data_IF_438052050056
#
_entry.id   IF_438052050056
#
_cell.length_a   1.000
_cell.length_b   1.000
_cell.length_c   1.000
_cell.angle_alpha   90.00
_cell.angle_beta   90.00
_cell.angle_gamma   90.00
#
_symmetry.space_group_name_H-M   'P 1'
#
loop_
_entity.id
_entity.type
_entity.pdbx_description
1 polymer ?
#
# COMPACT_ATOMS: atom_id res chain seq x y z
N UNK A 1 16.65 -11.80 -22.76
CA UNK A 1 15.97 -12.51 -22.56
C UNK A 1 14.63 -12.32 -22.21
N UNK A 2 13.90 -11.33 -20.99
CA UNK A 2 12.98 -10.11 -21.18
C UNK A 2 12.60 -9.48 -22.15
N UNK A 3 13.26 -9.12 -23.08
CA UNK A 3 12.68 -8.56 -24.70
C UNK A 3 12.00 -9.61 -24.88
N UNK A 4 12.35 -10.40 -25.17
CA UNK A 4 12.03 -11.94 -25.96
C UNK A 4 10.68 -12.44 -25.54
N UNK A 5 10.65 -12.30 -24.26
CA UNK A 5 9.52 -12.59 -23.79
C UNK A 5 7.97 -11.80 -24.13
N UNK A 6 8.40 -10.85 -23.58
CA UNK A 6 7.27 -9.71 -24.23
C UNK A 6 7.43 -9.43 -26.01
N UNK A 7 7.68 -9.95 -26.71
CA UNK A 7 8.09 -9.98 -28.01
C UNK A 7 6.71 -10.31 -29.23
N UNK A 8 5.71 -9.38 -29.42
CA UNK A 8 4.81 -9.51 -29.75
C UNK A 8 3.91 -10.31 -28.95
N UNK A 9 3.44 -10.50 -27.81
CA UNK A 9 2.42 -10.72 -26.78
C UNK A 9 1.32 -10.64 -26.63
N UNK A 10 0.98 -12.08 -27.10
CA UNK A 10 -0.49 -12.19 -27.49
C UNK A 10 -1.46 -12.56 -25.77
N UNK A 11 -2.89 -12.41 -25.55
CA UNK A 11 -3.47 -13.08 -24.88
C UNK A 11 -5.08 -13.45 -25.21
N UNK A 12 -5.38 -14.62 -24.79
CA UNK A 12 -6.74 -15.13 -24.80
C UNK A 12 -7.42 -15.23 -23.29
N UNK A 13 -8.58 -15.30 -23.49
CA UNK A 13 -9.52 -15.57 -22.41
C UNK A 13 -9.94 -16.72 -22.28
N UNK A 14 -9.73 -17.47 -21.09
CA UNK A 14 -11.05 -19.05 -20.83
C UNK A 14 -12.11 -18.69 -20.11
N UNK A 15 -13.18 -18.89 -20.58
CA UNK A 15 -14.28 -19.43 -19.84
C UNK A 15 -15.09 -20.30 -20.19
N UNK A 16 -14.80 -21.89 -19.12
CA UNK A 16 -15.12 -22.80 -18.74
C UNK A 16 -14.28 -23.60 -20.28
N UNK A 17 -14.99 -23.79 -20.79
CA UNK A 17 -13.97 -24.72 -22.10
C UNK A 17 -13.56 -24.08 -23.53
N UNK A 18 -14.28 -22.93 -23.55
CA UNK A 18 -14.00 -21.97 -24.55
C UNK A 18 -13.12 -21.29 -24.08
N UNK A 19 -12.47 -20.58 -25.31
CA UNK A 19 -11.35 -19.54 -25.56
C UNK A 19 -11.71 -18.95 -26.59
N UNK A 20 -11.38 -17.35 -26.22
CA UNK A 20 -11.58 -16.64 -27.00
C UNK A 20 -10.58 -15.81 -27.93
N UNK A 21 -10.89 -15.11 -29.25
CA UNK A 21 -9.45 -15.33 -29.91
C UNK A 21 -8.79 -14.41 -29.61
N UNK A 22 -7.26 -14.35 -30.23
CA UNK A 22 -6.23 -14.29 -29.58
C UNK A 22 -6.14 -12.79 -30.02
N UNK A 23 -5.73 -11.59 -29.05
CA UNK A 23 -5.50 -10.42 -29.36
C UNK A 23 -4.13 -9.51 -28.89
N UNK A 24 -3.36 -8.89 -29.14
CA UNK A 24 -1.92 -8.34 -28.88
C UNK A 24 -2.06 -7.29 -27.63
N UNK A 25 -1.42 -7.89 -26.96
CA UNK A 25 -1.51 -7.24 -25.53
C UNK A 25 -0.16 -5.82 -25.39
N UNK A 26 -0.62 -4.86 -25.40
CA UNK A 26 0.29 -3.67 -26.15
C UNK A 26 1.03 -2.76 -24.93
N UNK A 27 0.01 -3.24 -23.93
CA UNK A 27 0.90 -2.44 -21.86
C UNK A 27 0.72 -3.63 -21.16
N UNK A 28 1.45 -2.92 -20.24
CA UNK A 28 1.06 -3.60 -18.71
C UNK A 28 2.03 -5.18 -18.53
N UNK A 29 2.23 -5.45 -17.15
CA UNK A 29 2.83 -7.00 -17.03
C UNK A 29 1.64 -7.39 -16.51
N UNK A 30 2.12 -9.08 -17.00
CA UNK A 30 0.83 -9.95 -16.75
C UNK A 30 0.49 -10.01 -15.41
N UNK A 31 -0.57 -10.19 -15.02
CA UNK A 31 -0.52 -10.59 -13.96
C UNK A 31 -1.04 -12.02 -13.70
N UNK A 32 -0.62 -12.34 -12.72
CA UNK A 32 -0.40 -13.63 -12.13
C UNK A 32 1.14 -14.67 -13.01
N UNK A 33 2.13 -13.74 -13.48
CA UNK A 33 3.29 -13.90 -14.34
C UNK A 33 4.37 -14.07 -13.11
N UNK A 34 5.05 -15.03 -12.19
CA UNK A 34 5.92 -14.55 -11.52
C UNK A 34 6.81 -13.37 -11.38
N UNK A 35 7.21 -13.34 -12.64
CA UNK A 35 8.04 -12.22 -13.01
C UNK A 35 7.62 -10.52 -12.81
N UNK A 36 6.72 -10.52 -13.08
CA UNK A 36 5.71 -9.50 -13.30
C UNK A 36 5.94 -8.25 -12.39
N UNK A 37 5.71 -8.78 -11.05
CA UNK A 37 6.01 -8.16 -10.05
C UNK A 37 6.92 -7.30 -9.52
N UNK A 38 8.70 -7.87 -10.02
CA UNK A 38 9.67 -7.68 -10.16
C UNK A 38 10.41 -6.61 -11.20
N UNK A 39 9.97 -7.25 -12.76
CA UNK A 39 9.33 -6.12 -13.67
C UNK A 39 8.97 -4.62 -13.14
N UNK A 40 7.48 -4.76 -12.52
CA UNK A 40 6.61 -3.51 -12.42
C UNK A 40 7.50 -3.16 -11.54
N UNK A 41 8.67 -3.76 -9.88
CA UNK A 41 9.21 -2.58 -8.91
C UNK A 41 10.53 -2.40 -9.88
N UNK A 42 10.73 -2.82 -10.57
CA UNK A 42 12.69 -1.94 -11.79
C UNK A 42 11.71 -0.55 -12.40
N UNK A 43 10.60 -0.27 -13.14
CA UNK A 43 9.52 0.34 -13.28
C UNK A 43 9.47 1.50 -13.13
N UNK A 44 8.91 1.79 -11.17
CA UNK A 44 8.59 2.19 -10.50
C UNK A 44 10.09 2.84 -9.69
N UNK A 45 10.77 2.43 -9.61
CA UNK A 45 11.81 2.46 -8.82
C UNK A 45 12.63 3.78 -8.82
N UNK A 46 12.23 4.59 -9.75
CA UNK A 46 13.07 6.04 -9.84
C UNK A 46 11.66 7.22 -9.89
N UNK A 47 10.30 6.46 -9.22
CA UNK A 47 9.24 7.50 -9.09
C UNK A 47 9.71 8.48 -8.19
N UNK A 48 10.49 8.63 -7.24
CA UNK A 48 10.75 9.07 -6.55
C UNK A 48 11.83 10.46 -6.77
N UNK A 49 12.83 10.11 -7.72
CA UNK A 49 13.67 10.64 -8.27
C UNK A 49 13.41 12.23 -7.99
N UNK A 50 13.88 13.24 -7.56
CA UNK A 50 13.92 14.92 -7.42
C UNK A 50 12.77 15.03 -6.33
N UNK A 51 12.73 13.83 -5.51
CA UNK A 51 11.42 14.37 -4.16
C UNK A 51 12.81 14.49 -2.87
N UNK A 52 12.49 15.79 -2.25
CA UNK A 52 13.27 16.26 -1.20
C UNK A 52 13.45 15.50 -0.18
N UNK A 53 12.00 15.15 0.08
CA UNK A 53 11.79 14.03 1.39
C UNK A 53 12.15 14.57 2.51
N UNK A 54 11.75 13.79 3.75
CA UNK A 54 11.89 14.27 4.97
C UNK A 54 13.63 14.30 5.68
N UNK A 55 13.35 14.75 6.81
CA UNK A 55 15.28 14.21 7.50
C UNK A 55 14.77 13.10 9.12
N UNK A 56 15.27 12.08 8.57
CA UNK A 56 15.03 11.35 10.13
C UNK A 56 15.95 11.19 10.82
N UNK A 57 15.98 11.35 12.32
CA UNK A 57 16.51 10.66 13.18
C UNK A 57 17.83 9.27 13.23
N UNK A 58 18.66 9.74 13.15
CA UNK A 58 19.49 8.22 12.60
C UNK A 58 19.50 7.85 10.95
N UNK A 59 19.17 8.50 10.27
CA UNK A 59 19.37 8.28 8.99
C UNK A 59 20.08 9.64 8.43
N UNK A 60 21.16 9.13 7.43
CA UNK A 60 22.23 10.19 6.73
C UNK A 60 21.31 10.83 5.33
N UNK A 61 20.69 10.31 4.83
CA UNK A 61 20.09 10.54 3.67
C UNK A 61 18.58 10.94 4.38
N UNK A 62 17.75 11.88 3.24
CA UNK A 62 16.48 11.88 3.44
C UNK A 62 15.59 10.96 3.00
N UNK A 63 14.76 10.54 3.66
CA UNK A 63 13.44 9.83 2.78
C UNK A 63 12.45 10.40 1.85
N UNK A 64 12.28 10.40 0.86
CA UNK A 64 10.87 10.70 -0.21
C UNK A 64 9.72 10.36 0.16
N UNK A 65 9.85 9.30 0.80
CA UNK A 65 8.26 8.36 0.60
C UNK A 65 8.59 7.18 1.04
N UNK A 66 7.54 6.29 0.92
CA UNK A 66 7.57 5.09 0.94
C UNK A 66 6.30 4.31 -0.07
N UNK A 67 7.14 2.93 -0.84
CA UNK A 67 6.27 2.65 -2.35
C UNK A 67 6.55 1.14 -1.91
N UNK A 68 5.20 0.78 -1.91
CA UNK A 68 4.48 -0.76 -1.77
C UNK A 68 3.51 -1.39 -3.14
N UNK A 69 4.36 -1.70 -3.84
CA UNK A 69 3.35 -1.93 -5.58
C UNK A 69 2.67 -0.98 -6.07
N UNK A 70 1.39 -0.50 -6.05
CA UNK A 70 0.84 0.92 -6.76
C UNK A 70 0.97 1.49 -5.51
N UNK A 71 0.79 1.44 -4.07
CA UNK A 71 0.78 2.23 -3.33
C UNK A 71 1.83 2.64 -2.76
N UNK A 72 1.28 4.53 -3.16
CA UNK A 72 3.06 5.54 -2.37
C UNK A 72 2.65 6.15 -1.73
N UNK A 73 3.61 6.78 -0.77
CA UNK A 73 3.10 7.72 0.13
C UNK A 73 4.86 8.59 0.23
N UNK A 74 3.87 9.97 -0.12
CA UNK A 74 4.63 10.84 0.19
C UNK A 74 5.26 11.55 1.32
N UNK A 75 6.47 11.78 1.69
CA UNK A 75 6.82 12.50 3.24
C UNK A 75 7.43 14.12 2.54
N UNK A 76 6.64 14.76 3.38
CA UNK A 76 7.32 16.15 3.42
C UNK A 76 7.41 17.08 4.64
N UNK A 77 8.45 17.62 4.42
CA UNK A 77 8.48 18.83 6.15
C UNK A 77 7.45 19.96 5.48
N UNK A 78 6.65 20.59 5.04
CA UNK A 78 5.98 21.53 4.33
C UNK A 78 4.95 21.33 3.24
N UNK A 79 3.96 22.48 3.38
CA UNK A 79 3.03 22.40 2.43
C UNK A 79 3.24 22.74 0.80
N UNK A 80 4.29 23.72 1.02
CA UNK A 80 4.97 24.17 -0.57
C UNK A 80 6.14 22.99 -1.08
N UNK A 81 6.67 22.12 -0.18
CA UNK A 81 6.97 20.69 -0.65
C UNK A 81 6.20 19.81 -0.41
N UNK A 82 5.05 19.24 -0.19
CA UNK A 82 4.32 18.68 -0.65
C UNK A 82 4.06 19.23 -1.98
N UNK A 83 2.93 19.99 -2.67
CA UNK A 83 2.78 20.00 -3.69
C UNK A 83 4.01 19.98 -5.06
N UNK A 84 5.16 20.15 -5.00
CA UNK A 84 6.61 20.18 -5.21
C UNK A 84 6.79 19.31 -5.67
N UNK A 85 6.21 17.65 -3.97
CA UNK A 85 6.23 16.61 -5.03
C UNK A 85 5.50 16.08 -5.33
N UNK A 86 4.12 16.50 -5.18
CA UNK A 86 2.91 16.02 -6.20
C UNK A 86 3.48 16.17 -7.70
N UNK A 87 4.22 17.61 -7.93
CA UNK A 87 4.06 18.13 -9.26
C UNK A 87 5.30 17.09 -9.60
N UNK A 88 6.07 16.68 -9.26
CA UNK A 88 7.32 15.74 -9.74
C UNK A 88 6.93 14.40 -9.74
N UNK A 89 5.52 13.98 -9.59
CA UNK A 89 5.25 12.56 -9.42
C UNK A 89 4.13 12.68 -10.59
N UNK A 90 3.50 13.81 -10.65
CA UNK A 90 2.28 14.01 -11.95
C UNK A 90 3.38 13.85 -13.02
N UNK A 91 4.34 15.09 -13.25
CA UNK A 91 5.43 14.94 -14.63
C UNK A 91 6.00 13.46 -14.59
N UNK A 92 6.41 12.40 -13.41
CA UNK A 92 6.94 11.65 -14.05
C UNK A 92 5.78 10.49 -14.33
N UNK A 93 4.66 10.79 -13.85
CA UNK A 93 3.46 9.38 -14.30
C UNK A 93 2.97 9.86 -15.66
N UNK A 94 3.20 11.48 -16.22
CA UNK A 94 2.95 12.13 -17.90
C UNK A 94 3.98 11.06 -18.26
N UNK A 95 5.24 11.13 -18.05
CA UNK A 95 6.74 10.97 -19.03
C UNK A 95 6.51 9.38 -19.03
N UNK A 96 6.02 8.43 -18.18
CA UNK A 96 5.62 6.98 -17.64
C UNK A 96 4.40 6.53 -18.46
N UNK A 97 3.41 7.39 -18.93
CA UNK A 97 1.97 6.98 -18.95
C UNK A 97 1.25 6.61 -17.99
N UNK A 98 1.61 6.71 -16.78
CA UNK A 98 0.95 6.20 -15.78
C UNK A 98 -0.23 6.97 -15.13
N UNK A 99 -1.35 6.54 -15.14
CA UNK A 99 -2.45 7.23 -14.19
C UNK A 99 -2.71 7.00 -12.55
N UNK A 100 -2.69 8.39 -12.11
CA UNK A 100 -3.20 8.18 -10.59
C UNK A 100 -4.36 8.38 -10.18
N UNK A 101 -4.77 7.35 -9.21
CA UNK A 101 -6.10 7.89 -8.95
C UNK A 101 -5.96 8.51 -7.52
N UNK A 102 -6.33 9.96 -8.24
CA UNK A 102 -6.40 10.86 -7.04
C UNK A 102 -7.54 10.58 -6.01
N UNK A 103 -8.78 10.52 -6.83
CA UNK A 103 -9.69 9.92 -5.43
C UNK A 103 -9.57 9.38 -4.79
N UNK A 104 -9.08 8.02 -4.65
CA UNK A 104 -8.09 7.40 -3.58
C UNK A 104 -6.77 7.76 -3.23
N UNK A 105 -6.50 8.85 -2.99
CA UNK A 105 -5.06 9.25 -2.83
C UNK A 105 -5.64 10.44 -1.41
N UNK A 106 -5.27 10.38 -0.39
CA UNK A 106 -5.34 11.48 0.61
C UNK A 106 -4.45 12.00 0.97
N UNK A 107 -4.37 13.16 1.50
CA UNK A 107 -3.30 13.96 2.28
C UNK A 107 -3.81 13.89 3.58
N UNK A 108 -2.74 13.89 4.68
CA UNK A 108 -2.69 13.78 6.33
C UNK A 108 -1.51 14.87 6.62
N UNK A 109 -1.75 16.04 7.20
CA UNK A 109 -0.49 16.29 8.22
C UNK A 109 -0.46 15.97 9.70
N UNK A 110 0.54 15.95 10.09
CA UNK A 110 0.65 15.54 11.10
C UNK A 110 0.96 16.82 11.54
N UNK A 111 0.82 17.27 13.02
CA UNK A 111 0.96 19.12 13.51
C UNK A 111 1.39 19.73 13.22
N UNK A 112 0.20 20.35 11.99
CA UNK A 112 0.40 21.70 11.60
C UNK A 112 -0.70 21.75 10.18
N UNK A 113 -1.37 22.91 9.54
CA UNK A 113 -2.52 23.08 8.93
C UNK A 113 -1.67 23.44 7.35
N UNK A 114 -2.53 23.03 6.13
CA UNK A 114 -2.36 22.73 4.87
C UNK A 114 -2.74 24.51 5.02
N UNK A 115 -1.88 25.32 3.93
CA UNK A 115 -2.50 26.53 3.36
C UNK A 115 -3.06 26.82 2.12
N UNK A 116 -3.44 25.48 1.75
CA UNK A 116 -3.76 25.82 -0.06
C UNK A 116 -3.87 24.74 -0.63
N UNK A 117 -5.26 24.17 -1.38
CA UNK A 117 -6.02 23.02 -2.29
C UNK A 117 -4.58 22.19 -2.58
N UNK A 118 -4.09 20.89 -2.77
CA UNK A 118 -3.19 20.12 -3.19
C UNK A 118 -4.19 19.69 -4.43
N UNK A 119 -3.07 19.33 -5.70
CA UNK A 119 -3.16 18.98 -7.06
C UNK A 119 -2.41 17.69 -7.17
N UNK A 120 -3.05 17.13 -7.88
CA UNK A 120 -2.31 15.91 -8.77
C UNK A 120 -2.57 15.65 -9.73
N UNK A 121 -1.69 15.26 -10.78
CA UNK A 121 -2.29 15.43 -12.46
C UNK A 121 -3.46 16.41 -12.70
N UNK A 122 -3.30 17.66 -12.02
CA UNK A 122 -4.33 18.64 -12.35
C UNK A 122 -6.26 17.88 -11.96
N UNK A 123 -5.99 17.13 -10.48
CA UNK A 123 -7.14 16.39 -9.94
C UNK A 123 -6.83 16.97 -8.80
N UNK A 124 -8.02 17.69 -7.79
CA UNK A 124 -7.81 17.80 -6.19
C UNK A 124 -7.74 16.68 -5.84
N UNK A 125 -6.40 16.88 -4.35
CA UNK A 125 -6.91 15.28 -3.72
C UNK A 125 -7.76 16.08 -1.84
N UNK A 126 -8.05 15.33 -1.38
CA UNK A 126 -8.98 15.54 -0.21
C UNK A 126 -7.91 15.44 0.94
N UNK A 127 -8.00 16.18 1.78
CA UNK A 127 -7.57 16.32 2.79
C UNK A 127 -8.51 15.22 4.24
N UNK A 128 -7.55 14.44 4.83
CA UNK A 128 -8.36 13.75 5.90
C UNK A 128 -7.37 13.23 7.02
N UNK A 129 -7.97 13.07 8.11
CA UNK A 129 -7.41 12.72 9.31
C UNK A 129 -6.83 11.60 9.78
N UNK A 130 -7.36 10.28 9.03
CA UNK A 130 -6.71 9.27 9.32
C UNK A 130 -6.73 8.59 7.30
N UNK A 131 -5.54 7.72 7.65
CA UNK A 131 -5.43 7.13 6.15
C UNK A 131 -4.74 5.65 6.47
N UNK A 132 -5.44 4.25 5.70
CA UNK A 132 -5.42 3.69 5.74
C UNK A 132 -4.02 3.04 4.96
N UNK A 133 -2.97 2.29 5.20
CA UNK A 133 -1.68 2.03 4.43
C UNK A 133 -1.35 0.75 4.77
N UNK A 134 -1.63 0.14 3.69
CA UNK A 134 -1.71 -1.52 4.25
C UNK A 134 -1.73 -2.26 5.01
N UNK A 135 -3.11 -1.93 5.48
CA UNK A 135 -3.91 -2.13 6.15
C UNK A 135 -3.98 -1.99 7.83
N UNK A 136 -2.68 -0.86 8.14
CA UNK A 136 -2.31 -0.26 8.87
C UNK A 136 -3.25 1.09 9.12
N UNK A 137 -3.52 1.78 10.36
CA UNK A 137 -4.43 3.30 10.16
C UNK A 137 -3.21 4.03 11.11
N UNK A 138 -2.84 4.77 9.78
CA UNK A 138 -2.02 6.20 10.25
C UNK A 138 -3.24 7.16 10.39
N UNK A 139 -3.30 8.59 11.78
CA UNK A 139 -4.11 9.79 11.95
C UNK A 139 -3.34 10.40 12.19
N UNK A 140 -3.70 12.14 12.07
CA UNK A 140 -2.75 12.99 12.44
C UNK A 140 -2.83 13.20 13.94
N UNK A 141 -2.95 12.94 14.87
CA UNK A 141 -2.57 12.49 16.03
C UNK A 141 -1.28 12.18 16.15
N UNK A 142 -0.73 11.19 14.98
CA UNK A 142 0.24 10.35 15.37
C UNK A 142 0.10 9.14 16.42
N UNK A 143 -0.78 8.78 17.08
CA UNK A 143 -1.03 7.83 17.90
C UNK A 143 -1.46 6.53 17.11
N UNK A 144 -1.11 5.12 17.92
CA UNK A 144 -1.67 4.63 17.61
C UNK A 144 -3.23 3.52 18.29
N UNK A 145 -3.89 4.34 18.51
CA UNK A 145 -5.21 3.96 18.74
C UNK A 145 -6.15 3.26 17.69
N UNK A 146 -5.66 4.04 16.96
CA UNK A 146 -6.63 3.92 15.43
C UNK A 146 -6.21 2.51 15.22
N UNK A 147 -4.88 2.18 14.92
CA UNK A 147 -4.71 0.91 14.74
C UNK A 147 -4.74 -0.43 15.49
N UNK A 148 -4.58 0.27 16.60
CA UNK A 148 -4.98 -0.93 18.14
C UNK A 148 -6.48 -1.06 17.42
N UNK A 149 -7.93 -0.45 17.55
CA UNK A 149 -8.95 -0.35 17.27
C UNK A 149 -9.15 -1.28 16.30
N UNK A 150 -8.95 -1.03 15.17
CA UNK A 150 -8.94 -1.94 13.88
C UNK A 150 -8.48 -3.24 14.11
N UNK A 151 -7.27 -3.69 14.67
CA UNK A 151 -6.82 -4.65 14.95
C UNK A 151 -7.80 -5.71 15.87
N UNK A 152 -8.17 -4.79 17.03
CA UNK A 152 -9.06 -5.66 18.08
C UNK A 152 -10.43 -6.06 17.46
N UNK A 153 -10.82 -5.19 16.03
CA UNK A 153 -11.93 -5.34 15.24
C UNK A 153 -11.71 -6.77 14.72
N UNK A 154 -11.20 -6.97 13.83
CA UNK A 154 -10.05 -7.76 12.81
C UNK A 154 -10.45 -9.06 13.41
N UNK A 155 -9.49 -9.11 14.71
CA UNK A 155 -9.55 -10.45 15.78
C UNK A 155 -10.96 -10.96 15.85
N UNK A 156 -11.56 -10.06 16.87
CA UNK A 156 -12.90 -10.73 17.13
C UNK A 156 -13.64 -10.73 15.78
N UNK A 157 -13.93 -10.50 14.72
CA UNK A 157 -14.80 -10.74 13.70
C UNK A 157 -14.04 -12.29 13.23
N UNK A 158 -12.78 -12.64 13.46
CA UNK A 158 -11.97 -13.54 12.98
C UNK A 158 -12.34 -14.70 13.87
N UNK A 159 -12.60 -14.44 15.25
CA UNK A 159 -12.92 -15.18 16.55
C UNK A 159 -14.15 -15.61 16.38
N UNK A 160 -15.28 -14.53 15.58
CA UNK A 160 -16.54 -15.41 15.48
C UNK A 160 -16.81 -16.32 14.39
N UNK A 161 -15.41 -15.82 13.16
CA UNK A 161 -15.71 -16.81 12.06
C UNK A 161 -15.31 -18.29 12.72
N UNK A 162 -14.22 -18.19 13.27
CA UNK A 162 -13.99 -19.67 13.80
C UNK A 162 -14.32 -20.34 15.35
N UNK A 163 -15.41 -19.70 15.88
CA UNK A 163 -15.82 -20.37 17.08
C UNK A 163 -16.04 -21.47 16.89
N UNK A 164 -17.05 -21.91 15.74
CA UNK A 164 -17.76 -23.15 15.93
C UNK A 164 -16.23 -24.03 16.07
N UNK A 165 -15.49 -24.00 14.86
CA UNK A 165 -14.00 -25.14 15.30
C UNK A 165 -13.25 -24.72 16.72
N UNK A 166 -13.91 -23.84 17.07
CA UNK A 166 -12.14 -23.82 18.66
C UNK A 166 -13.31 -24.25 19.52
N UNK A 167 -14.73 -24.29 19.47
CA UNK A 167 -15.60 -25.22 20.23
C UNK A 167 -15.63 -26.66 20.13
N UNK A 168 -15.30 -26.98 19.05
CA UNK A 168 -15.51 -28.77 18.76
C UNK A 168 -14.46 -29.45 19.78
N UNK A 169 -15.20 -30.54 20.35
CA UNK A 169 -14.55 -31.20 21.79
C UNK A 169 -13.86 -32.64 21.06
N UNK A 170 -13.89 -32.43 19.62
CA UNK A 170 -13.39 -33.96 18.79
C UNK A 170 -12.61 -33.36 18.28
N UNK A 171 -12.02 -32.35 18.08
CA UNK A 171 -10.70 -31.73 17.31
C UNK A 171 -9.60 -31.07 19.01
N UNK A 172 -8.10 -31.96 18.46
CA UNK A 172 -7.17 -31.87 19.42
C UNK A 172 -6.93 -30.47 20.11
N UNK A 173 -6.46 -30.25 21.16
CA UNK A 173 -5.92 -28.39 21.79
C UNK A 173 -4.67 -28.74 21.16
N UNK A 174 -3.99 -28.89 20.93
CA UNK A 174 -2.90 -28.71 20.22
C UNK A 174 -3.10 -27.80 19.01
N UNK A 175 -4.10 -28.55 17.76
CA UNK A 175 -4.66 -27.98 16.72
C UNK A 175 -5.17 -26.48 16.83
N UNK A 176 -5.85 -26.13 17.90
CA UNK A 176 -6.88 -24.79 18.28
C UNK A 176 -5.61 -24.07 18.45
N UNK A 177 -4.39 -24.39 19.26
CA UNK A 177 -3.43 -23.97 19.78
C UNK A 177 -2.80 -22.94 18.64
N UNK A 178 -2.30 -24.18 17.76
CA UNK A 178 -1.87 -23.84 16.72
C UNK A 178 -2.63 -22.66 15.78
N UNK A 179 -3.47 -23.22 15.65
CA UNK A 179 -4.67 -21.92 14.86
C UNK A 179 -4.79 -20.97 15.32
N UNK A 180 -4.82 -20.51 16.37
CA UNK A 180 -4.68 -19.34 17.39
C UNK A 180 -3.49 -18.83 17.01
N UNK A 181 -2.52 -18.96 17.12
CA UNK A 181 -0.56 -18.71 16.83
C UNK A 181 -0.35 -18.17 15.66
N UNK A 182 -1.12 -19.26 14.71
CA UNK A 182 -0.89 -19.30 13.19
C UNK A 182 -1.96 -18.12 12.50
N UNK A 183 -3.01 -17.65 13.14
CA UNK A 183 -4.05 -17.29 12.41
C UNK A 183 -4.65 -15.80 13.10
N UNK A 184 -5.01 -16.16 14.82
CA UNK A 184 -6.04 -15.17 15.20
C UNK A 184 -4.70 -14.19 15.48
N UNK A 185 -3.29 -14.97 16.19
CA UNK A 185 -2.35 -14.16 16.91
C UNK A 185 -1.53 -12.76 15.75
N UNK A 186 -1.49 -13.45 14.48
CA UNK A 186 -0.68 -12.34 13.54
C UNK A 186 -1.79 -11.01 13.06
N UNK A 187 -3.66 -11.72 13.43
CA UNK A 187 -4.13 -10.73 13.16
C UNK A 187 -4.42 -9.57 14.11
N UNK A 188 -4.20 -10.20 15.03
CA UNK A 188 -3.83 -9.02 16.43
C UNK A 188 -2.78 -8.03 16.46
N UNK A 189 -1.72 -8.52 15.94
CA UNK A 189 -0.54 -8.22 16.39
C UNK A 189 -0.01 -7.41 15.27
N UNK A 190 -1.00 -7.45 14.26
CA UNK A 190 -0.21 -6.94 12.89
C UNK A 190 0.06 -5.26 13.03
N UNK A 191 1.34 -4.71 12.63
CA UNK A 191 2.03 -3.77 12.73
C UNK A 191 1.97 -3.10 14.26
N UNK A 192 2.51 -4.29 14.90
CA UNK A 192 2.53 -3.93 16.64
C UNK A 192 3.99 -3.06 16.76
N UNK A 193 4.73 -3.77 15.90
CA UNK A 193 5.98 -3.23 15.61
C UNK A 193 6.30 -1.50 16.05
N UNK A 194 5.23 -1.16 15.70
CA UNK A 194 4.86 0.41 15.90
C UNK A 194 4.59 1.17 17.21
N UNK A 195 4.12 -0.23 18.27
CA UNK A 195 3.16 0.44 19.26
C UNK A 195 3.86 0.42 20.20
N UNK A 196 5.72 -0.11 20.46
CA UNK A 196 6.75 0.63 21.17
C UNK A 196 7.42 1.67 21.01
N UNK A 197 7.04 2.30 20.07
CA UNK A 197 8.04 3.52 19.79
C UNK A 197 7.47 4.71 20.00
N UNK A 198 6.65 4.69 20.99
CA UNK A 198 6.03 6.07 21.76
C UNK A 198 6.81 6.42 22.85
N UNK A 199 7.60 5.91 23.44
CA UNK A 199 8.68 6.24 24.76
C UNK A 199 10.37 6.73 24.30
N UNK A 200 10.28 7.90 23.16
CA UNK A 200 12.15 8.39 22.61
C UNK A 200 11.38 9.88 23.08
#
# INVERSE_FOLDING_TARGET
MIKGMYDAPKIAVRVGKEVSNSTEYLCDVWKGYPASPILYYFYINDIFKGVRGVQMPGLTSRIPGLLFADDAVLLTESSAGLQSALDTIAEWSDTWEMAVNASKCGIMTISGELTADMTLQGEKVDFTDQYTYLGYIMNSKWDVSGAINNNKNKVRKAVYASYSFLRRSDVLTALKIKFINSVLMPIGCYGGETFGMSDA
#
